data_IF_108558986538
#
_entry.id   IF_108558986538
#
_cell.length_a   1.000
_cell.length_b   1.000
_cell.length_c   1.000
_cell.angle_alpha   90.00
_cell.angle_beta   90.00
_cell.angle_gamma   90.00
#
_symmetry.space_group_name_H-M   'P 1'
#
loop_
_entity.id
_entity.type
_entity.pdbx_description
1 polymer ?
#
# COMPACT_ATOMS: atom_id res chain seq x y z
N UNK A 1 -4.61 54.56 18.16
CA UNK A 1 -5.71 53.68 17.44
C UNK A 1 -4.26 52.34 17.52
N UNK A 2 -4.85 51.15 18.60
CA UNK A 2 -4.26 50.30 18.62
C UNK A 2 -4.46 49.53 17.26
N UNK A 3 -3.55 48.27 16.52
CA UNK A 3 -3.99 47.77 15.54
C UNK A 3 -3.79 46.50 16.23
N UNK A 4 -5.38 45.95 16.47
CA UNK A 4 -5.84 44.48 16.67
C UNK A 4 -4.83 44.02 16.26
N UNK A 5 -3.51 43.39 16.59
CA UNK A 5 -2.82 41.65 15.97
C UNK A 5 -3.74 40.88 15.96
N UNK A 6 -3.95 40.54 14.28
CA UNK A 6 -4.96 38.94 14.58
C UNK A 6 -4.14 38.01 14.64
N UNK A 7 -4.47 37.28 15.65
CA UNK A 7 -4.31 35.93 15.77
C UNK A 7 -3.88 34.90 14.79
N UNK A 8 -2.80 34.37 14.65
CA UNK A 8 -3.18 33.35 13.32
C UNK A 8 -4.24 32.40 13.61
N UNK A 9 -5.17 31.95 12.87
CA UNK A 9 -5.89 30.91 13.00
C UNK A 9 -5.00 29.28 12.91
N UNK A 10 -5.53 29.20 13.95
CA UNK A 10 -5.00 27.42 13.94
C UNK A 10 -5.02 26.99 12.69
N UNK A 11 -4.00 25.91 12.07
CA UNK A 11 -3.67 24.82 11.12
C UNK A 11 -4.64 23.80 11.57
N UNK A 12 -5.35 23.29 10.55
CA UNK A 12 -5.88 21.96 10.26
C UNK A 12 -4.74 21.07 9.75
N UNK A 13 -4.73 20.01 10.58
CA UNK A 13 -3.81 18.72 10.23
C UNK A 13 -5.12 17.97 9.45
N UNK A 14 -4.15 17.79 8.21
CA UNK A 14 -4.22 16.94 6.99
C UNK A 14 -4.19 15.71 7.17
N UNK A 15 -4.43 14.96 7.07
CA UNK A 15 -3.95 13.31 5.90
C UNK A 15 -4.51 13.29 5.01
N UNK A 16 -3.56 11.84 4.03
CA UNK A 16 -3.98 11.97 2.82
C UNK A 16 -4.46 10.21 2.79
N UNK A 17 -5.64 9.99 1.92
CA UNK A 17 -5.66 8.58 1.07
C UNK A 17 -5.64 8.83 0.10
N UNK A 18 -5.11 7.75 -1.22
CA UNK A 18 -4.94 7.32 -2.18
C UNK A 18 -6.02 6.27 -2.63
N UNK A 19 -7.47 6.45 -2.93
CA UNK A 19 -8.22 5.78 -3.96
C UNK A 19 -8.12 6.13 -5.30
N UNK A 20 -8.22 4.80 -5.84
CA UNK A 20 -8.17 3.92 -7.36
C UNK A 20 -9.02 5.30 -7.87
N UNK A 21 -8.65 6.44 -8.53
CA UNK A 21 -10.29 7.13 -9.39
C UNK A 21 -10.49 6.40 -10.52
N UNK A 22 -10.14 5.20 -10.69
CA UNK A 22 -11.21 4.30 -11.37
C UNK A 22 -12.10 3.18 -10.89
N UNK A 23 -11.62 2.84 -9.76
CA UNK A 23 -12.78 1.85 -8.82
C UNK A 23 -13.05 2.01 -7.88
N UNK A 24 -12.74 3.30 -7.03
CA UNK A 24 -12.40 4.07 -5.55
C UNK A 24 -11.88 3.42 -4.32
N UNK A 25 -11.06 2.09 -4.68
CA UNK A 25 -10.62 0.94 -3.90
C UNK A 25 -9.81 1.91 -3.15
N UNK A 26 -9.55 2.05 -1.89
CA UNK A 26 -8.48 3.04 -0.74
C UNK A 26 -7.45 2.49 -0.53
N UNK A 27 -6.15 2.49 -1.17
CA UNK A 27 -4.83 2.53 -0.40
C UNK A 27 -4.28 3.45 0.07
N UNK A 28 -3.20 2.75 1.21
CA UNK A 28 -2.70 3.49 2.37
C UNK A 28 -1.44 4.50 1.87
N UNK A 29 -0.69 4.02 0.55
CA UNK A 29 0.21 5.09 0.23
C UNK A 29 0.20 4.87 -1.22
N UNK A 30 1.02 6.01 -2.25
CA UNK A 30 0.96 6.74 -3.47
C UNK A 30 1.10 5.43 -4.55
N UNK A 31 2.31 4.52 -3.98
CA UNK A 31 2.60 3.55 -4.67
C UNK A 31 2.01 2.14 -4.68
N UNK A 32 0.79 2.04 -3.50
CA UNK A 32 0.24 0.83 -3.62
C UNK A 32 -0.85 1.31 -4.97
N UNK A 33 -1.38 2.74 -4.57
CA UNK A 33 -2.63 3.43 -5.71
C UNK A 33 -1.67 3.11 -7.37
N UNK A 34 -0.77 3.24 -7.48
CA UNK A 34 0.19 3.94 -8.80
C UNK A 34 -0.19 1.93 -9.22
N UNK A 35 0.47 0.90 -8.29
CA UNK A 35 0.99 -0.36 -8.53
C UNK A 35 -0.89 -0.91 -8.85
N UNK A 36 -1.59 -0.91 -8.39
CA UNK A 36 -3.18 -1.21 -8.60
C UNK A 36 -3.80 -1.11 -9.50
N UNK A 37 -3.25 0.97 -10.21
CA UNK A 37 -3.69 1.17 -11.53
C UNK A 37 -3.28 0.66 -12.63
N UNK A 38 -1.77 0.23 -12.48
CA UNK A 38 -0.82 -0.50 -13.23
C UNK A 38 -1.38 -1.86 -13.15
N UNK A 39 -2.01 -2.66 -12.38
CA UNK A 39 -2.22 -4.60 -12.44
C UNK A 39 -3.08 -4.50 -12.86
N UNK A 40 -3.88 -3.81 -12.17
CA UNK A 40 -5.38 -4.25 -12.43
C UNK A 40 -6.05 -3.79 -13.59
N UNK A 41 -6.21 -2.34 -13.71
CA UNK A 41 -7.01 -1.51 -14.73
C UNK A 41 -5.92 -1.28 -15.83
N UNK A 42 -4.65 -1.52 -16.17
CA UNK A 42 -3.34 -2.05 -17.31
C UNK A 42 -2.95 -0.43 -17.55
N UNK A 43 -3.24 1.17 -16.60
CA UNK A 43 -2.65 1.84 -16.72
C UNK A 43 -1.73 2.55 -16.49
N UNK A 44 -0.90 3.38 -17.05
CA UNK A 44 0.48 3.73 -16.73
C UNK A 44 0.06 5.21 -16.28
N UNK A 45 0.86 5.26 -14.69
CA UNK A 45 1.11 6.81 -14.41
C UNK A 45 1.73 6.78 -14.12
N UNK A 46 2.60 8.26 -14.20
CA UNK A 46 3.67 9.13 -13.72
C UNK A 46 3.90 8.92 -12.30
N UNK A 47 4.91 8.51 -12.06
CA UNK A 47 5.53 8.50 -10.24
C UNK A 47 6.07 10.30 -9.74
N UNK A 48 5.97 10.39 -9.12
CA UNK A 48 6.25 11.65 -8.13
C UNK A 48 7.98 11.26 -8.32
N UNK A 49 8.37 12.37 -8.79
CA UNK A 49 9.66 12.49 -8.27
C UNK A 49 10.36 12.71 -7.00
N UNK A 50 11.42 11.83 -6.49
CA UNK A 50 11.99 11.43 -5.26
C UNK A 50 13.07 12.73 -4.86
N UNK A 51 12.98 13.12 -3.83
CA UNK A 51 13.28 13.90 -3.28
C UNK A 51 12.77 15.48 -2.94
N UNK A 52 11.80 15.62 -3.95
CA UNK A 52 10.99 16.63 -3.60
C UNK A 52 9.80 16.46 -2.14
N UNK A 53 9.52 17.73 -1.30
CA UNK A 53 8.89 17.60 -0.86
C UNK A 53 7.71 18.13 -0.78
N UNK A 54 6.06 17.95 -0.21
CA UNK A 54 5.42 18.88 -0.90
C UNK A 54 5.25 20.04 -0.53
N UNK A 55 5.05 21.02 -1.40
CA UNK A 55 4.44 22.46 -1.00
C UNK A 55 4.35 22.40 0.48
N UNK A 56 4.55 23.87 1.37
CA UNK A 56 3.78 24.09 2.46
C UNK A 56 2.48 24.98 2.12
N UNK A 57 1.35 24.45 2.62
CA UNK A 57 0.34 25.14 2.97
C UNK A 57 -0.40 25.92 3.94
N UNK A 58 -0.76 27.14 4.05
CA UNK A 58 -1.15 28.27 4.99
C UNK A 58 -2.14 27.63 5.80
N UNK A 59 -3.09 26.67 5.07
CA UNK A 59 -4.33 26.44 6.29
C UNK A 59 -3.86 25.14 6.93
N UNK A 60 -3.41 24.30 6.58
CA UNK A 60 -3.10 22.91 6.70
C UNK A 60 -1.37 22.39 7.21
N UNK A 61 -1.19 21.88 8.01
CA UNK A 61 -0.49 20.99 8.71
C UNK A 61 -0.30 19.35 7.81
N UNK A 62 0.69 19.07 7.48
CA UNK A 62 0.36 17.81 6.65
C UNK A 62 0.96 16.55 8.17
N UNK A 63 0.22 15.60 7.85
CA UNK A 63 0.39 14.40 8.85
C UNK A 63 0.26 12.92 7.99
N UNK A 64 1.03 12.51 7.20
CA UNK A 64 1.27 11.58 6.60
C UNK A 64 1.50 9.84 7.22
N UNK A 65 1.55 9.82 8.15
CA UNK A 65 1.45 8.86 8.95
C UNK A 65 0.36 8.51 9.84
N UNK A 66 -1.08 9.12 10.30
CA UNK A 66 -1.33 8.82 11.30
C UNK A 66 -1.91 7.66 11.64
N UNK A 67 -2.05 7.26 13.41
CA UNK A 67 -1.98 6.12 13.81
C UNK A 67 -3.65 6.00 14.30
N UNK A 68 -4.18 6.61 14.63
CA UNK A 68 -5.68 6.77 14.90
C UNK A 68 -5.95 8.31 14.23
N UNK A 69 -7.85 7.80 14.17
CA UNK A 69 -8.47 8.81 13.71
C UNK A 69 -8.27 10.57 14.64
N UNK A 70 -7.77 10.58 15.68
CA UNK A 70 -7.80 11.90 16.77
C UNK A 70 -6.18 12.64 15.99
N UNK A 71 -5.56 12.08 15.53
CA UNK A 71 -3.96 12.10 14.78
C UNK A 71 -4.36 13.58 13.65
N UNK A 72 -5.31 13.36 13.18
CA UNK A 72 -6.08 14.43 12.00
C UNK A 72 -7.32 15.14 12.09
N UNK A 73 -7.71 16.40 11.54
CA UNK A 73 -8.69 17.41 11.91
C UNK A 73 -9.57 16.69 10.40
N UNK A 74 -8.49 16.63 9.39
CA UNK A 74 -9.36 16.36 7.77
C UNK A 74 -8.50 15.45 7.53
N UNK A 75 -8.99 13.98 6.62
CA UNK A 75 -8.61 14.19 4.94
C UNK A 75 -8.52 14.12 3.92
N UNK A 76 -7.80 13.57 3.08
CA UNK A 76 -8.42 14.41 1.72
C UNK A 76 -8.04 13.31 0.98
N UNK A 77 -8.65 13.04 -0.58
CA UNK A 77 -8.03 12.17 -1.46
C UNK A 77 -6.96 12.64 -2.01
N UNK A 78 -6.08 11.74 -2.32
CA UNK A 78 -4.49 12.64 -2.94
C UNK A 78 -4.12 11.66 -3.96
N UNK A 79 -3.75 12.91 -5.12
CA UNK A 79 -3.27 12.18 -6.41
C UNK A 79 -1.43 11.54 -6.09
N UNK A 80 -1.58 10.05 -6.59
CA UNK A 80 -0.60 9.05 -6.61
C UNK A 80 0.90 10.06 -7.16
N UNK A 81 0.72 11.03 -8.12
CA UNK A 81 1.73 11.26 -9.38
C UNK A 81 2.00 12.63 -8.91
N UNK A 82 0.95 13.41 -8.56
CA UNK A 82 1.61 14.49 -8.37
C UNK A 82 1.11 15.30 -6.46
N UNK A 83 0.80 16.81 -6.51
CA UNK A 83 0.46 16.97 -5.25
C UNK A 83 -0.78 17.76 -4.85
N UNK A 84 -1.32 17.54 -6.21
CA UNK A 84 -3.13 17.69 -6.12
C UNK A 84 -3.74 16.71 -4.77
N UNK A 85 -4.48 17.57 -4.14
CA UNK A 85 -5.47 16.63 -3.27
C UNK A 85 -6.82 17.57 -3.15
N UNK A 86 -8.06 16.83 -2.88
CA UNK A 86 -9.45 17.24 -3.00
C UNK A 86 -10.06 16.67 -1.97
N UNK A 87 -11.05 17.29 -1.15
CA UNK A 87 -12.10 16.79 -0.18
C UNK A 87 -12.68 15.01 -0.24
N UNK A 88 -12.38 14.01 0.68
CA UNK A 88 -13.79 13.25 0.48
C UNK A 88 -14.67 12.92 -0.93
N UNK A 89 -15.22 13.52 -0.81
CA UNK A 89 -16.17 13.77 -1.59
C UNK A 89 -15.97 13.80 -2.95
N UNK A 90 -14.39 13.83 -3.31
CA UNK A 90 -14.02 14.77 -4.53
C UNK A 90 -13.46 13.35 -5.18
N UNK A 91 -13.86 12.47 -5.27
CA UNK A 91 -13.09 11.42 -6.09
C UNK A 91 -13.63 11.40 -7.93
N UNK A 92 -14.31 12.08 -8.46
CA UNK A 92 -14.51 12.62 -9.60
C UNK A 92 -13.57 13.72 -10.12
N UNK A 93 -13.30 14.85 -8.77
CA UNK A 93 -12.46 15.85 -9.00
C UNK A 93 -10.87 14.85 -9.22
N UNK A 94 -10.43 14.45 -8.67
CA UNK A 94 -9.32 13.52 -8.16
C UNK A 94 -9.73 12.69 -9.79
N UNK A 95 -10.41 12.14 -10.52
CA UNK A 95 -10.29 11.27 -11.95
C UNK A 95 -9.90 12.49 -12.92
N UNK A 96 -10.84 13.34 -12.93
CA UNK A 96 -10.70 14.57 -13.79
C UNK A 96 -9.36 15.09 -13.76
N UNK A 97 -8.61 15.65 -12.71
CA UNK A 97 -7.18 16.21 -12.56
C UNK A 97 -6.23 14.94 -12.70
N UNK A 98 -6.94 13.69 -13.07
CA UNK A 98 -5.66 12.45 -13.44
C UNK A 98 -5.65 12.30 -14.86
N UNK A 99 -6.55 12.62 -15.34
CA UNK A 99 -7.24 12.60 -17.12
C UNK A 99 -6.85 13.52 -17.42
N UNK A 100 -6.91 15.11 -17.11
CA UNK A 100 -6.04 16.26 -17.80
C UNK A 100 -4.47 16.60 -17.39
N UNK A 101 -4.21 15.93 -16.28
CA UNK A 101 -2.30 16.77 -15.49
C UNK A 101 -2.23 15.56 -16.03
N UNK A 102 -1.80 14.29 -15.90
CA UNK A 102 -1.16 12.72 -15.87
C UNK A 102 -1.33 12.48 -17.14
N UNK A 103 -2.20 12.65 -17.94
CA UNK A 103 -2.67 11.86 -19.49
C UNK A 103 -2.17 10.34 -19.10
N UNK A 104 -2.80 9.38 -18.46
CA UNK A 104 -2.26 7.79 -18.32
C UNK A 104 -2.35 6.97 -19.55
N UNK A 105 -0.92 6.60 -19.56
CA UNK A 105 -0.58 5.63 -20.65
C UNK A 105 -1.46 4.65 -20.87
N UNK A 106 -1.33 3.89 -22.03
CA UNK A 106 -2.32 2.49 -22.36
C UNK A 106 -3.59 2.36 -21.86
N UNK A 107 -4.20 3.30 -21.95
CA UNK A 107 -5.94 3.44 -21.96
C UNK A 107 -6.88 3.01 -22.78
N UNK A 108 -7.01 1.77 -22.62
CA UNK A 108 -8.16 1.08 -23.14
C UNK A 108 -9.28 1.97 -23.78
N UNK A 109 -9.58 2.15 -24.67
CA UNK A 109 -10.86 2.95 -25.15
C UNK A 109 -12.12 2.31 -24.70
N UNK A 110 -11.90 0.32 -24.85
CA UNK A 110 -13.09 -0.32 -24.55
C UNK A 110 -13.55 -0.63 -22.98
N UNK A 111 -12.61 -0.12 -21.87
CA UNK A 111 -12.68 0.01 -20.91
C UNK A 111 -13.19 0.83 -19.97
N UNK A 112 -13.05 2.19 -21.07
CA UNK A 112 -13.61 3.43 -20.87
C UNK A 112 -14.13 3.97 -21.37
N UNK A 113 -15.56 3.79 -20.87
CA UNK A 113 -16.36 4.80 -22.10
C UNK A 113 -16.47 5.79 -22.79
N UNK A 114 -15.45 5.60 -23.56
CA UNK A 114 -14.95 6.74 -24.42
C UNK A 114 -13.64 7.86 -23.73
N UNK A 115 -13.30 7.54 -22.93
CA UNK A 115 -11.75 8.05 -22.34
C UNK A 115 -12.50 8.93 -21.02
N UNK A 116 -13.74 9.01 -20.61
CA UNK A 116 -14.38 9.29 -19.41
C UNK A 116 -13.97 8.24 -18.24
N UNK A 117 -13.36 8.50 -17.89
CA UNK A 117 -13.29 7.62 -16.12
C UNK A 117 -14.01 8.31 -15.43
N UNK A 118 -15.24 7.68 -15.30
CA UNK A 118 -16.66 8.40 -14.06
C UNK A 118 -15.87 7.50 -12.96
N UNK A 119 -15.27 8.21 -12.33
CA UNK A 119 -14.86 7.66 -10.81
C UNK A 119 -15.78 6.93 -10.32
N UNK A 120 -14.66 5.94 -9.66
CA UNK A 120 -15.53 4.99 -8.57
C UNK A 120 -16.36 5.38 -7.76
N UNK A 121 -17.20 4.77 -7.23
CA UNK A 121 -18.09 5.08 -5.72
C UNK A 121 -16.70 4.37 -4.43
N UNK A 122 -16.45 5.39 -3.40
CA UNK A 122 -15.90 4.74 -2.59
C UNK A 122 -16.95 4.81 -1.33
N UNK A 123 -17.08 3.33 -1.07
CA UNK A 123 -17.70 2.51 0.10
C UNK A 123 -17.52 3.50 1.32
N UNK A 124 -18.35 3.44 2.28
CA UNK A 124 -17.66 3.58 4.21
C UNK A 124 -16.54 2.02 4.91
N UNK A 125 -17.40 0.87 3.56
CA UNK A 125 -16.35 0.01 3.88
C UNK A 125 -14.84 0.01 3.68
N UNK A 126 -14.83 1.10 2.57
CA UNK A 126 -13.21 0.85 2.16
C UNK A 126 -12.32 1.90 2.59
N UNK A 127 -13.02 3.05 3.56
CA UNK A 127 -12.56 3.86 4.57
C UNK A 127 -12.33 3.42 5.79
N UNK A 128 -12.88 2.38 6.46
CA UNK A 128 -12.56 1.69 7.39
C UNK A 128 -11.26 0.64 7.64
N UNK A 129 -11.78 0.11 6.68
CA UNK A 129 -10.50 -1.03 6.11
C UNK A 129 -8.82 -0.70 6.38
N UNK A 130 -9.12 0.86 5.58
CA UNK A 130 -7.30 1.59 5.62
C UNK A 130 -6.33 1.22 6.98
N UNK A 131 -7.19 2.11 7.48
CA UNK A 131 -6.19 2.15 8.55
C UNK A 131 -6.32 0.60 9.44
N UNK A 132 -6.80 0.03 9.15
CA UNK A 132 -6.72 -1.05 9.59
C UNK A 132 -5.48 -2.34 9.41
N UNK A 133 -5.65 -2.18 7.64
CA UNK A 133 -4.20 -2.67 7.33
C UNK A 133 -3.06 -2.28 7.43
N UNK A 134 -3.21 -0.49 7.66
CA UNK A 134 -1.70 0.11 7.57
C UNK A 134 -0.94 -0.63 8.91
N UNK A 135 -1.67 -0.52 10.16
CA UNK A 135 -1.21 -2.36 11.09
C UNK A 135 -0.39 -3.05 11.16
N UNK A 136 -1.56 -3.85 10.09
CA UNK A 136 -0.64 -5.33 10.10
C UNK A 136 0.86 -5.22 8.70
N UNK A 137 0.68 -4.28 8.16
CA UNK A 137 1.64 -4.27 7.10
C UNK A 137 3.35 -3.15 7.57
N UNK A 138 3.24 -2.41 8.32
CA UNK A 138 4.09 -1.76 9.25
C UNK A 138 5.26 -2.66 9.41
N UNK A 139 4.47 -4.30 10.32
CA UNK A 139 5.03 -4.91 10.95
C UNK A 139 6.32 -6.08 9.88
N UNK A 140 5.94 -5.75 9.00
CA UNK A 140 6.17 -6.82 7.82
C UNK A 140 7.53 -5.93 7.15
N UNK A 141 7.65 -4.89 6.98
CA UNK A 141 8.37 -4.15 6.34
C UNK A 141 9.98 -4.03 6.76
N UNK A 142 9.52 -3.53 8.57
CA UNK A 142 10.59 -3.61 9.46
C UNK A 142 10.83 -4.58 9.85
N UNK A 143 12.57 -5.10 9.64
CA UNK A 143 12.72 -6.62 10.02
C UNK A 143 13.40 -6.78 11.82
N UNK A 144 12.11 -6.09 12.26
CA UNK A 144 13.11 -6.31 13.94
C UNK A 144 12.21 -7.51 14.05
N UNK A 145 13.44 -8.35 14.16
CA UNK A 145 13.44 -9.36 15.02
C UNK A 145 14.05 -9.21 16.45
N UNK A 146 12.82 -9.30 17.16
CA UNK A 146 12.65 -8.99 18.49
C UNK A 146 13.71 -10.52 18.94
N UNK A 147 14.75 -10.45 19.26
CA UNK A 147 15.37 -11.79 19.51
C UNK A 147 15.12 -11.49 21.40
N UNK A 148 14.21 -12.18 22.08
CA UNK A 148 14.72 -12.48 23.30
C UNK A 148 14.54 -13.42 23.78
N UNK A 149 15.57 -14.09 23.73
CA UNK A 149 16.12 -15.56 24.30
C UNK A 149 15.65 -14.66 25.70
N UNK A 150 15.49 -15.66 26.63
CA UNK A 150 15.29 -15.96 28.14
C UNK A 150 14.25 -17.07 28.59
N UNK A 151 14.29 -18.54 28.60
CA UNK A 151 14.04 -19.36 29.38
C UNK A 151 13.71 -19.07 30.75
N UNK A 152 13.49 -21.04 30.52
CA UNK A 152 13.01 -21.93 31.76
C UNK A 152 11.93 -21.67 32.50
N UNK A 153 11.37 -22.73 32.15
CA UNK A 153 9.86 -23.58 33.38
C UNK A 153 9.49 -24.63 32.77
N UNK A 154 9.97 -25.57 33.53
CA UNK A 154 9.54 -27.33 33.13
C UNK A 154 8.33 -26.98 33.86
N UNK A 155 7.14 -27.92 33.35
CA UNK A 155 6.96 -29.12 33.84
C UNK A 155 5.43 -30.10 32.80
N UNK A 156 5.11 -31.14 32.77
CA UNK A 156 4.81 -31.98 32.32
C UNK A 156 3.17 -31.88 32.58
N UNK A 157 1.92 -32.55 31.16
CA UNK A 157 1.16 -33.69 31.47
C UNK A 157 0.36 -34.36 30.10
N UNK A 158 0.40 -34.99 30.08
CA UNK A 158 -0.09 -36.09 29.16
C UNK A 158 -1.90 -36.17 28.76
N UNK A 159 -2.27 -36.16 27.85
CA UNK A 159 -3.99 -37.42 28.20
C UNK A 159 -4.29 -36.98 26.25
N UNK A 160 -4.64 -38.41 25.99
CA UNK A 160 -4.84 -38.84 24.48
C UNK A 160 -6.41 -38.19 24.98
N UNK A 161 -7.41 -37.93 23.77
CA UNK A 161 -8.35 -38.96 22.84
C UNK A 161 -9.01 -38.35 21.70
N UNK A 162 -9.39 -39.26 20.53
CA UNK A 162 -9.53 -39.23 19.18
C UNK A 162 -11.17 -38.66 18.90
N UNK A 163 -10.91 -38.31 18.00
CA UNK A 163 -11.86 -38.91 16.65
C UNK A 163 -11.96 -38.05 15.78
N UNK A 164 -12.32 -38.34 14.39
CA UNK A 164 -12.24 -38.42 12.58
C UNK A 164 -13.33 -37.04 12.19
N UNK A 165 -12.76 -36.43 11.38
CA UNK A 165 -13.48 -36.78 10.11
C UNK A 165 -12.65 -36.41 8.84
N UNK A 166 -12.88 -37.16 7.90
CA UNK A 166 -12.75 -37.21 6.47
C UNK A 166 -12.65 -36.04 5.53
N UNK A 167 -12.10 -35.71 4.88
CA UNK A 167 -11.78 -35.59 2.88
C UNK A 167 -11.07 -34.82 2.22
N UNK A 168 -9.98 -35.57 1.60
CA UNK A 168 -9.40 -35.13 0.66
C UNK A 168 -9.30 -34.11 0.03
N UNK A 169 -8.16 -34.17 -0.43
CA UNK A 169 -7.60 -32.83 -1.08
C UNK A 169 -5.52 -32.71 -1.03
N UNK A 170 -5.19 -33.97 -1.83
CA UNK A 170 -4.05 -34.13 -2.18
C UNK A 170 -2.70 -32.85 -2.05
N UNK A 171 -1.86 -32.92 -0.87
CA UNK A 171 -1.30 -32.07 -0.51
C UNK A 171 0.07 -32.39 -1.48
N UNK A 172 0.21 -31.76 -3.10
CA UNK A 172 1.36 -31.91 -3.46
C UNK A 172 2.50 -31.44 -2.77
N UNK A 173 2.98 -32.11 -1.95
CA UNK A 173 4.42 -32.53 -1.73
C UNK A 173 5.35 -31.24 -1.53
N UNK A 174 5.00 -30.09 -0.97
CA UNK A 174 6.23 -29.70 -0.93
C UNK A 174 7.72 -29.64 0.07
N UNK A 175 8.05 -31.20 0.18
CA UNK A 175 9.29 -31.41 -0.11
C UNK A 175 9.59 -31.88 -1.07
N UNK A 176 8.93 -31.73 -2.56
CA UNK A 176 9.66 -32.37 -3.74
C UNK A 176 9.81 -30.80 -4.38
N UNK A 177 9.15 -29.76 -3.96
CA UNK A 177 9.34 -28.06 -4.14
C UNK A 177 11.15 -27.91 -3.18
N UNK A 178 11.00 -28.31 -2.16
CA UNK A 178 12.37 -27.91 -1.48
C UNK A 178 13.22 -28.91 -1.93
N UNK A 179 13.20 -29.92 -2.60
CA UNK A 179 14.17 -30.83 -3.30
C UNK A 179 14.93 -29.82 -4.55
N UNK A 180 13.96 -30.14 -5.28
CA UNK A 180 13.95 -28.74 -6.88
C UNK A 180 14.73 -27.90 -6.29
N UNK A 181 14.25 -27.31 -5.25
CA UNK A 181 15.19 -25.61 -5.22
C UNK A 181 16.75 -26.07 -4.41
N UNK A 182 17.12 -27.02 -4.03
CA UNK A 182 18.46 -27.38 -3.54
C UNK A 182 19.11 -28.26 -4.89
N UNK A 183 18.40 -28.66 -5.66
CA UNK A 183 19.38 -29.28 -7.16
C UNK A 183 19.38 -27.77 -8.00
N UNK A 184 18.41 -26.87 -8.05
CA UNK A 184 18.84 -25.75 -8.66
C UNK A 184 20.33 -25.06 -8.41
N UNK A 185 19.99 -24.67 -6.62
CA UNK A 185 21.02 -24.17 -5.84
C UNK A 185 22.39 -24.92 -6.59
N UNK A 186 22.39 -26.58 -6.57
CA UNK A 186 23.80 -26.91 -6.62
C UNK A 186 24.14 -27.05 -8.25
N UNK A 187 23.16 -26.73 -9.22
CA UNK A 187 23.47 -26.53 -10.55
C UNK A 187 24.44 -25.07 -10.37
N UNK A 188 23.78 -23.98 -9.77
CA UNK A 188 24.35 -23.00 -10.50
C UNK A 188 25.67 -22.49 -9.52
N UNK A 189 25.88 -23.06 -8.53
CA UNK A 189 27.61 -23.08 -7.99
C UNK A 189 28.47 -23.92 -8.89
N UNK A 190 27.96 -25.03 -9.10
CA UNK A 190 28.37 -25.89 -10.72
C UNK A 190 29.10 -24.98 -11.40
N UNK A 191 27.71 -23.82 -11.86
CA UNK A 191 28.71 -23.38 -13.43
C UNK A 191 29.08 -21.68 -12.46
N UNK A 192 29.45 -21.73 -11.15
CA UNK A 192 30.21 -20.58 -11.10
C UNK A 192 31.73 -21.30 -10.62
N UNK A 193 31.75 -22.08 -10.08
CA UNK A 193 33.22 -23.09 -9.91
C UNK A 193 33.92 -23.68 -11.08
N UNK A 194 33.03 -23.74 -12.39
CA UNK A 194 33.40 -24.42 -13.25
C UNK A 194 34.02 -23.00 -14.15
N UNK A 195 33.97 -22.06 -14.02
CA UNK A 195 34.65 -20.61 -14.34
C UNK A 195 36.15 -20.44 -14.39
N UNK A 196 36.74 -21.52 -12.96
CA UNK A 196 38.00 -20.75 -12.74
C UNK A 196 39.10 -22.00 -13.80
N UNK A 197 38.64 -22.88 -13.97
CA UNK A 197 40.08 -24.33 -14.52
C UNK A 197 40.21 -23.87 -16.24
N UNK A 198 40.63 -22.63 -16.83
CA UNK A 198 40.88 -22.41 -18.18
C UNK A 198 42.24 -20.94 -18.23
N UNK A 199 42.91 -21.01 -17.40
CA UNK A 199 43.97 -20.19 -17.69
C UNK A 199 45.43 -20.90 -18.23
#
# INVERSE_FOLDING_TARGET
MAAKKKQPSKKEVLTFTYPCYICGNILSKARQAISHVEVIHGYKLPVRQVGHKRPQDPHYEYNNDPETDDDYDVSHYACASCWFHCPEAGLKELSDHVNEAHHPDNVKPEKNKHGEIKGGEVTDSDITNNLNQAKHNANKAEGIVDNKEDKDGEDQVMADTDDKNDKKGDPKDIGDIYQKLNELADMFQRVLKGKDDKA
#
